data_IF_331636221546
#
_entry.id   IF_331636221546
#
_cell.length_a   1.000
_cell.length_b   1.000
_cell.length_c   1.000
_cell.angle_alpha   90.00
_cell.angle_beta   90.00
_cell.angle_gamma   90.00
#
_symmetry.space_group_name_H-M   'P 1'
#
loop_
_entity.id
_entity.type
_entity.pdbx_description
1 polymer ?
#
# COMPACT_ATOMS: atom_id res chain seq x y z
N UNK A 1 -7.15 -10.51 -13.29
CA UNK A 1 -5.80 -10.13 -13.28
C UNK A 1 -5.60 -11.28 -12.13
N UNK A 2 -4.32 -11.48 -11.66
CA UNK A 2 -3.66 -12.58 -10.62
C UNK A 2 -2.64 -12.21 -10.04
N UNK A 3 -2.22 -12.27 -8.76
CA UNK A 3 -1.62 -12.20 -8.05
C UNK A 3 -0.99 -14.06 -7.60
N UNK A 4 0.54 -14.12 -7.41
CA UNK A 4 1.04 -15.58 -7.53
C UNK A 4 2.06 -14.57 -5.65
N UNK A 5 1.84 -14.84 -4.95
CA UNK A 5 2.57 -14.87 -3.77
C UNK A 5 3.75 -15.89 -3.31
N UNK A 6 4.46 -15.74 -3.16
CA UNK A 6 5.54 -16.59 -2.21
C UNK A 6 6.18 -16.37 -1.61
N UNK A 7 6.23 -17.02 -0.24
CA UNK A 7 6.54 -16.43 1.42
C UNK A 7 8.03 -17.23 1.17
N UNK A 8 9.06 -16.60 0.96
CA UNK A 8 10.42 -17.67 1.36
C UNK A 8 10.89 -17.51 2.76
N UNK A 9 11.78 -17.98 3.41
CA UNK A 9 12.06 -18.24 4.55
C UNK A 9 13.23 -17.20 4.69
N UNK A 10 14.04 -16.72 5.93
CA UNK A 10 15.10 -15.51 5.75
C UNK A 10 16.40 -17.00 5.56
N UNK A 11 16.95 -16.91 4.89
CA UNK A 11 18.59 -18.13 4.88
C UNK A 11 19.70 -17.07 5.66
N UNK A 12 19.59 -17.42 7.27
CA UNK A 12 20.33 -17.11 8.03
C UNK A 12 22.07 -17.28 7.88
N UNK A 13 22.30 -18.24 6.90
CA UNK A 13 23.84 -18.63 6.98
C UNK A 13 24.02 -17.41 5.81
N UNK A 14 23.41 -17.40 4.64
CA UNK A 14 23.44 -16.11 3.48
C UNK A 14 23.72 -14.68 4.25
N UNK A 15 22.87 -14.54 5.05
CA UNK A 15 22.63 -13.12 5.97
C UNK A 15 24.28 -13.11 6.67
N UNK A 16 24.90 -14.44 7.47
CA UNK A 16 26.07 -14.64 8.15
C UNK A 16 27.13 -14.74 7.10
N UNK A 17 27.56 -14.76 5.53
CA UNK A 17 28.69 -15.47 5.26
C UNK A 17 29.87 -14.23 5.17
N UNK A 18 29.28 -12.63 5.39
CA UNK A 18 30.43 -11.72 5.33
C UNK A 18 30.33 -11.37 6.81
N UNK A 19 29.80 -12.05 7.83
CA UNK A 19 29.96 -11.22 9.13
C UNK A 19 30.92 -11.27 10.41
N UNK A 20 31.28 -11.06 10.86
CA UNK A 20 32.05 -11.18 11.85
C UNK A 20 31.25 -11.86 13.13
N UNK A 21 31.94 -12.72 13.66
CA UNK A 21 31.46 -13.81 14.67
C UNK A 21 30.77 -13.16 15.57
N UNK A 22 31.10 -11.66 15.89
CA UNK A 22 29.92 -10.33 16.82
C UNK A 22 28.47 -10.29 16.52
N UNK A 23 28.82 -10.01 15.24
CA UNK A 23 27.47 -9.66 14.30
C UNK A 23 26.53 -10.16 13.97
N UNK A 24 26.86 -11.75 13.69
CA UNK A 24 26.17 -13.17 13.21
C UNK A 24 24.96 -12.99 13.66
N UNK A 25 24.06 -13.35 13.21
CA UNK A 25 22.61 -13.22 13.60
C UNK A 25 22.70 -15.43 13.99
N UNK A 26 21.87 -15.12 15.39
CA UNK A 26 22.23 -16.42 15.82
C UNK A 26 20.91 -17.12 15.22
N UNK A 27 21.21 -19.05 15.14
CA UNK A 27 20.27 -19.73 14.29
C UNK A 27 19.27 -19.66 15.32
N UNK A 28 18.08 -19.32 14.97
CA UNK A 28 17.04 -19.26 16.05
C UNK A 28 15.66 -19.04 15.13
N UNK A 29 14.57 -19.41 15.40
CA UNK A 29 13.34 -19.55 14.23
C UNK A 29 13.17 -17.81 14.20
N UNK A 30 12.80 -17.44 13.30
CA UNK A 30 12.57 -16.02 12.81
C UNK A 30 10.93 -15.61 13.45
N UNK A 31 10.79 -14.50 13.68
CA UNK A 31 9.44 -14.13 14.11
C UNK A 31 8.38 -14.74 13.53
N UNK A 32 8.53 -14.53 11.87
CA UNK A 32 7.71 -15.76 10.81
C UNK A 32 7.19 -16.95 11.59
N UNK A 33 8.29 -17.85 11.61
CA UNK A 33 8.63 -19.08 12.16
C UNK A 33 7.70 -19.38 13.74
N UNK A 34 7.74 -18.49 14.23
CA UNK A 34 7.33 -18.37 15.40
C UNK A 34 5.22 -18.40 15.72
N UNK A 35 4.80 -16.99 14.26
CA UNK A 35 3.88 -16.88 14.15
C UNK A 35 3.08 -18.13 12.96
N UNK A 36 3.39 -19.01 12.59
CA UNK A 36 3.20 -19.45 11.85
C UNK A 36 2.72 -20.91 13.19
N UNK A 37 4.03 -21.40 14.57
CA UNK A 37 4.01 -22.23 14.81
C UNK A 37 2.83 -22.20 15.76
N UNK A 38 2.47 -20.62 16.41
CA UNK A 38 1.83 -20.25 17.16
C UNK A 38 0.49 -19.75 16.71
N UNK A 39 0.69 -20.36 15.36
CA UNK A 39 -0.99 -20.15 14.85
C UNK A 39 -1.59 -18.66 14.46
N UNK A 40 -0.67 -17.56 14.63
CA UNK A 40 -1.53 -16.59 14.35
C UNK A 40 -1.33 -15.88 12.76
N UNK A 41 -0.24 -17.06 11.91
CA UNK A 41 -0.86 -17.27 10.82
C UNK A 41 -0.91 -18.67 10.19
N UNK A 42 -1.73 -18.46 9.05
CA UNK A 42 -2.46 -20.25 8.98
C UNK A 42 -1.42 -20.92 8.20
N UNK A 43 -1.42 -22.11 8.66
CA UNK A 43 -0.26 -23.05 8.05
C UNK A 43 -1.06 -23.20 6.22
N UNK A 44 -1.92 -22.56 5.97
CA UNK A 44 -2.51 -23.05 4.29
C UNK A 44 -2.16 -21.14 3.95
N UNK A 45 -1.92 -20.42 4.48
CA UNK A 45 -1.51 -19.31 4.23
C UNK A 45 0.23 -18.95 3.95
N UNK A 46 0.79 -19.74 5.25
CA UNK A 46 2.24 -19.37 5.31
C UNK A 46 3.09 -19.77 3.80
N UNK A 47 3.33 -20.88 3.05
CA UNK A 47 3.47 -20.10 1.98
C UNK A 47 3.40 -19.50 1.00
N UNK A 48 2.42 -18.37 0.75
CA UNK A 48 1.59 -17.66 -0.34
C UNK A 48 0.40 -18.36 -0.74
N UNK A 49 0.54 -17.95 -1.55
CA UNK A 49 -0.43 -18.93 -2.60
C UNK A 49 -1.11 -18.09 -3.70
N UNK A 50 -2.14 -18.19 -4.93
CA UNK A 50 -2.86 -18.14 -6.12
C UNK A 50 -3.89 -17.08 -5.74
N UNK A 51 -3.71 -16.03 -5.81
CA UNK A 51 -5.15 -15.02 -6.07
C UNK A 51 -5.62 -14.11 -6.99
N UNK A 52 -6.09 -15.08 -7.85
CA UNK A 52 -6.66 -14.87 -9.24
C UNK A 52 -7.77 -13.43 -8.88
N UNK A 53 -8.36 -12.70 -9.52
CA UNK A 53 -9.22 -11.63 -9.12
C UNK A 53 -10.00 -10.65 -10.77
N UNK A 54 -11.01 -10.02 -9.77
CA UNK A 54 -11.47 -10.26 -11.09
C UNK A 54 -11.90 -8.21 -10.05
N UNK A 55 -11.56 -7.05 -10.74
CA UNK A 55 -11.38 -5.73 -10.16
C UNK A 55 -12.60 -5.02 -11.03
N UNK A 56 -13.12 -3.91 -10.77
CA UNK A 56 -14.14 -2.61 -11.23
C UNK A 56 -14.11 -1.98 -10.07
N UNK A 57 -14.64 -0.38 -11.04
CA UNK A 57 -15.08 0.80 -10.43
C UNK A 57 -14.61 1.63 -11.11
N UNK A 58 -14.99 2.97 -10.32
CA UNK A 58 -14.96 4.01 -10.58
C UNK A 58 -13.90 5.21 -10.62
N UNK A 59 -13.48 6.34 -11.37
CA UNK A 59 -12.67 7.20 -11.05
C UNK A 59 -13.25 8.61 -11.47
N UNK A 60 -13.26 9.71 -10.88
CA UNK A 60 -13.87 11.04 -11.41
C UNK A 60 -12.85 11.56 -10.46
N UNK A 61 -12.38 12.71 -12.01
CA UNK A 61 -11.25 13.41 -12.09
C UNK A 61 -11.34 14.50 -12.87
N UNK A 62 -11.30 16.11 -12.32
CA UNK A 62 -11.40 16.75 -12.45
C UNK A 62 -9.93 17.62 -12.07
N UNK A 63 -8.94 17.67 -11.73
CA UNK A 63 -7.88 18.44 -11.86
C UNK A 63 -7.11 19.04 -12.98
N UNK A 64 -6.80 20.17 -13.08
CA UNK A 64 -6.34 20.99 -13.58
C UNK A 64 -5.05 20.49 -14.26
N UNK A 65 -4.39 19.68 -13.63
CA UNK A 65 -2.92 19.38 -13.65
C UNK A 65 -2.60 17.57 -13.24
N UNK A 66 -2.43 16.92 -13.84
CA UNK A 66 -1.94 15.23 -13.47
C UNK A 66 -0.65 15.64 -12.66
N UNK A 67 0.29 15.82 -12.71
CA UNK A 67 1.87 15.71 -12.66
C UNK A 67 1.56 16.45 -11.25
N UNK A 68 0.65 17.60 -11.09
CA UNK A 68 1.33 18.79 -9.94
C UNK A 68 0.00 19.59 -10.08
N UNK A 69 -1.31 18.61 -9.50
CA UNK A 69 -3.15 19.73 -9.72
C UNK A 69 -2.54 20.90 -8.60
N UNK A 70 -3.43 21.67 -8.71
CA UNK A 70 -3.39 22.94 -7.84
C UNK A 70 -4.90 22.83 -7.42
N UNK A 71 -5.74 22.61 -8.27
CA UNK A 71 -7.45 22.49 -8.06
C UNK A 71 -7.96 21.56 -8.56
N UNK A 72 -9.36 20.87 -8.22
CA UNK A 72 -10.08 20.04 -8.66
C UNK A 72 -9.61 19.00 -7.46
N UNK A 73 -10.61 17.65 -8.19
CA UNK A 73 -11.11 16.60 -6.79
C UNK A 73 -10.11 15.04 -8.38
N UNK A 74 -9.89 14.54 -7.47
CA UNK A 74 -9.71 12.53 -7.93
C UNK A 74 -10.23 12.25 -7.10
N UNK A 75 -11.39 11.04 -7.53
CA UNK A 75 -11.72 10.42 -6.28
C UNK A 75 -11.58 8.97 -6.66
N UNK A 76 -11.90 7.73 -6.17
CA UNK A 76 -12.29 6.38 -6.88
C UNK A 76 -13.08 5.91 -6.26
N UNK A 77 -13.64 4.72 -6.36
CA UNK A 77 -14.28 3.86 -5.47
C UNK A 77 -13.93 2.80 -6.34
N UNK A 78 -13.61 1.56 -6.15
CA UNK A 78 -13.04 0.20 -6.27
C UNK A 78 -13.66 -1.34 -5.32
N UNK A 79 -14.19 -1.86 -6.22
CA UNK A 79 -14.42 -3.17 -5.47
C UNK A 79 -13.46 -3.95 -6.60
N UNK A 80 -12.89 -5.15 -5.53
CA UNK A 80 -12.09 -6.40 -5.79
C UNK A 80 -12.55 -7.70 -5.58
N UNK A 81 -12.92 -8.45 -6.08
CA UNK A 81 -12.98 -9.62 -5.71
C UNK A 81 -12.20 -11.42 -6.41
N UNK A 82 -11.77 -11.67 -5.09
CA UNK A 82 -11.13 -12.93 -5.11
C UNK A 82 -11.79 -14.32 -4.97
N UNK A 83 -12.20 -14.63 -6.05
CA UNK A 83 -13.08 -15.95 -5.97
C UNK A 83 -13.00 -17.37 -6.54
N UNK A 84 -12.93 -18.33 -5.62
CA UNK A 84 -12.26 -19.28 -5.35
C UNK A 84 -12.97 -20.14 -6.92
N UNK A 85 -14.39 -20.08 -7.73
CA UNK A 85 -14.39 -20.85 -8.97
C UNK A 85 -12.97 -19.92 -10.21
N UNK A 86 -12.74 -19.18 -9.99
CA UNK A 86 -11.13 -18.67 -10.64
C UNK A 86 -10.03 -19.53 -10.58
N UNK A 87 -10.19 -20.56 -9.38
CA UNK A 87 -8.96 -20.89 -8.77
C UNK A 87 -8.35 -20.18 -7.76
N UNK A 88 -8.78 -19.61 -6.75
CA UNK A 88 -8.62 -18.67 -5.97
C UNK A 88 -8.09 -19.61 -4.89
N UNK A 89 -6.96 -19.41 -3.84
CA UNK A 89 -6.69 -20.47 -3.03
C UNK A 89 -7.27 -19.25 -1.57
N UNK A 90 -7.58 -18.31 -1.68
CA UNK A 90 -8.64 -17.05 -0.82
C UNK A 90 -9.68 -16.75 -1.46
N UNK A 91 -10.33 -17.28 -0.57
CA UNK A 91 -12.24 -16.61 -0.99
C UNK A 91 -11.99 -15.38 -0.32
N UNK A 92 -11.92 -13.88 -0.73
CA UNK A 92 -12.57 -12.44 -0.19
C UNK A 92 -12.89 -11.76 -0.96
N UNK A 93 -13.08 -10.34 -0.77
CA UNK A 93 -13.28 -9.04 -1.75
C UNK A 93 -12.90 -7.64 -0.89
N UNK A 94 -12.68 -6.46 -1.68
CA UNK A 94 -12.16 -5.67 -1.30
C UNK A 94 -12.31 -4.15 -1.56
N UNK A 95 -13.60 -3.80 -0.68
CA UNK A 95 -14.01 -2.31 -1.24
C UNK A 95 -12.58 -1.36 -1.06
N UNK A 96 -12.45 -0.25 -1.23
CA UNK A 96 -11.50 0.78 -1.36
C UNK A 96 -12.18 2.44 -2.14
N UNK A 97 -12.19 3.17 -1.11
CA UNK A 97 -12.06 3.98 -1.58
C UNK A 97 -11.36 5.29 -1.55
N UNK A 98 -10.67 5.83 -2.35
CA UNK A 98 -10.03 7.61 -2.08
C UNK A 98 -10.71 8.54 -2.30
N UNK A 99 -10.44 9.83 -2.13
CA UNK A 99 -10.93 11.50 -2.48
C UNK A 99 -9.54 12.11 -1.86
N UNK A 100 -9.27 12.84 -2.66
CA UNK A 100 -8.39 13.86 -3.31
C UNK A 100 -8.90 15.23 -3.66
N UNK A 101 -8.54 16.06 -3.14
CA UNK A 101 -9.19 17.06 -3.36
C UNK A 101 -7.83 18.49 -3.38
N UNK A 102 -8.07 19.32 -3.88
CA UNK A 102 -6.80 20.43 -4.11
C UNK A 102 -7.29 21.50 -4.46
N UNK A 103 -6.83 22.93 -3.29
CA UNK A 103 -7.29 24.37 -3.59
C UNK A 103 -5.94 25.28 -3.96
N UNK A 104 -6.33 26.07 -4.64
CA UNK A 104 -5.63 27.29 -4.41
C UNK A 104 -6.10 27.80 -3.67
N UNK A 105 -5.23 28.69 -2.45
CA UNK A 105 -5.57 29.98 -1.68
C UNK A 105 -4.95 30.88 -2.41
N UNK A 106 -3.38 30.77 -3.11
CA UNK A 106 -2.62 32.18 -3.57
C UNK A 106 -2.72 31.38 -4.72
N UNK A 107 -3.06 32.19 -5.99
CA UNK A 107 -2.99 31.61 -7.56
C UNK A 107 -1.24 31.94 -7.89
N UNK A 108 -0.76 30.25 -7.87
CA UNK A 108 0.82 30.11 -8.57
C UNK A 108 1.97 29.94 -6.87
N UNK A 109 1.34 30.83 -5.99
CA UNK A 109 2.05 30.55 -4.78
C UNK A 109 1.63 29.15 -3.31
N UNK A 110 0.45 29.27 -3.45
CA UNK A 110 -0.39 28.80 -2.12
C UNK A 110 -1.30 27.83 -2.25
N UNK A 111 -0.81 26.37 -2.37
CA UNK A 111 -2.35 25.88 -2.62
C UNK A 111 -2.15 24.81 -1.19
N UNK A 112 -3.56 24.07 -0.99
CA UNK A 112 -3.27 22.70 -0.34
C UNK A 112 -4.06 21.91 -0.67
N UNK A 113 -3.34 20.01 -0.11
CA UNK A 113 -3.94 19.02 -0.86
C UNK A 113 -4.43 18.59 0.34
N UNK A 114 -5.66 17.56 0.02
CA UNK A 114 -5.76 16.42 0.91
C UNK A 114 -6.03 15.27 0.44
N UNK A 115 -6.11 14.01 1.02
CA UNK A 115 -6.14 12.64 0.67
C UNK A 115 -6.54 12.09 1.65
N UNK A 116 -8.03 11.47 1.84
CA UNK A 116 -8.69 10.60 2.19
C UNK A 116 -9.47 9.28 1.84
N UNK A 117 -8.56 7.95 2.38
CA UNK A 117 -8.48 6.65 2.35
C UNK A 117 -9.58 6.08 2.91
N UNK A 118 -10.17 4.79 2.62
CA UNK A 118 -10.49 3.71 3.41
C UNK A 118 -10.66 2.45 2.40
N UNK A 119 -10.33 1.54 3.31
CA UNK A 119 -10.38 0.40 2.56
C UNK A 119 -10.92 -0.69 3.40
N UNK A 120 -11.86 -1.87 3.11
CA UNK A 120 -12.25 -3.21 4.00
C UNK A 120 -12.22 -4.17 3.75
N UNK A 121 -11.80 -5.06 3.53
CA UNK A 121 -11.85 -6.48 3.06
C UNK A 121 -13.28 -7.14 3.82
N UNK A 122 -13.63 -8.03 3.29
CA UNK A 122 -14.87 -8.90 3.41
C UNK A 122 -14.52 -9.94 3.19
N UNK A 123 -14.96 -10.96 3.64
CA UNK A 123 -14.78 -12.55 4.37
C UNK A 123 -13.69 -12.89 5.49
N UNK A 124 -14.07 -14.16 5.61
CA UNK A 124 -12.98 -14.88 6.70
C UNK A 124 -11.61 -15.49 6.52
N UNK A 125 -11.12 -15.38 4.90
CA UNK A 125 -10.13 -15.86 4.51
C UNK A 125 -8.99 -14.81 3.84
N UNK A 126 -9.16 -13.76 4.55
CA UNK A 126 -8.35 -12.91 3.73
C UNK A 126 -6.46 -12.91 4.27
N UNK A 127 -6.02 -13.21 3.41
CA UNK A 127 -4.59 -14.06 3.74
C UNK A 127 -3.62 -12.96 4.22
N UNK A 128 -2.62 -13.21 5.24
CA UNK A 128 -2.00 -12.02 5.65
C UNK A 128 -0.90 -11.42 5.02
N UNK A 129 -0.57 -11.87 3.95
CA UNK A 129 0.50 -11.02 3.10
C UNK A 129 -0.11 -9.74 2.32
N UNK A 130 -1.86 -9.58 2.34
CA UNK A 130 -2.66 -9.12 1.22
C UNK A 130 -3.07 -8.65 2.85
N UNK A 131 -2.96 -8.63 4.12
CA UNK A 131 -3.76 -7.28 4.62
C UNK A 131 -3.16 -5.48 5.01
N UNK A 132 -1.53 -5.58 4.98
CA UNK A 132 -0.69 -4.51 4.80
C UNK A 132 -1.68 -3.57 3.09
N UNK A 133 -2.08 -4.30 2.35
CA UNK A 133 -1.97 -3.97 0.38
C UNK A 133 -3.00 -2.64 1.34
N UNK A 134 -3.16 -1.46 0.26
CA UNK A 134 -3.74 -0.70 0.27
C UNK A 134 -3.90 -0.66 -1.21
N UNK A 135 -5.28 -0.72 -1.88
CA UNK A 135 -5.55 -0.78 -3.15
C UNK A 135 -5.94 0.15 -4.04
N UNK A 136 -5.22 0.63 -4.70
CA UNK A 136 -5.87 1.79 -5.86
C UNK A 136 -6.07 1.52 -7.05
N UNK A 137 -6.56 2.27 -8.44
CA UNK A 137 -6.37 1.63 -9.37
C UNK A 137 -5.92 2.26 -10.41
N UNK A 138 -4.27 2.37 -10.01
CA UNK A 138 -2.91 2.76 -10.54
C UNK A 138 -2.06 1.81 -9.97
N UNK A 139 -2.28 1.35 -8.75
CA UNK A 139 -1.20 0.47 -8.05
C UNK A 139 -2.05 -1.12 -7.04
N UNK A 140 -2.16 -1.85 -7.27
CA UNK A 140 -2.96 -3.16 -6.52
C UNK A 140 -1.70 -2.88 -5.29
N UNK A 141 -0.46 -2.70 -5.41
CA UNK A 141 0.32 -3.29 -3.88
C UNK A 141 0.90 -2.43 -3.33
N UNK A 142 0.38 -1.37 -3.28
CA UNK A 142 0.97 0.04 -2.06
C UNK A 142 0.22 -0.34 -0.93
N UNK A 143 1.51 -0.98 0.03
CA UNK A 143 1.24 -0.96 1.63
C UNK A 143 1.18 0.41 2.42
N UNK A 144 0.23 0.41 3.21
CA UNK A 144 0.46 1.62 4.03
C UNK A 144 2.16 1.80 4.78
N UNK A 145 2.55 2.69 4.41
CA UNK A 145 3.72 3.57 5.02
C UNK A 145 4.54 4.00 3.55
N UNK A 146 6.17 4.27 3.85
CA UNK A 146 7.16 5.07 3.13
C UNK A 146 6.43 6.43 2.30
N UNK A 147 7.07 6.65 1.11
CA UNK A 147 6.84 8.16 0.80
C UNK A 147 5.43 8.30 0.35
N UNK A 148 4.80 7.31 -0.16
CA UNK A 148 3.37 7.76 -1.19
C UNK A 148 2.30 7.67 0.15
N UNK A 149 2.07 6.71 0.78
CA UNK A 149 1.18 6.62 2.13
C UNK A 149 1.43 7.27 3.38
N UNK A 150 2.01 7.29 4.00
CA UNK A 150 2.29 7.45 5.72
C UNK A 150 3.89 7.74 5.58
N UNK A 151 4.07 8.94 5.07
CA UNK A 151 6.09 9.09 5.41
C UNK A 151 5.90 9.43 6.91
N UNK A 152 7.25 8.83 7.37
CA UNK A 152 8.13 8.58 8.43
C UNK A 152 7.47 7.22 8.96
N UNK A 153 6.54 6.21 8.80
CA UNK A 153 6.33 4.81 8.81
C UNK A 153 7.02 3.95 7.94
N UNK A 154 7.29 2.92 8.24
CA UNK A 154 8.07 1.62 7.47
C UNK A 154 6.92 1.26 6.94
N UNK A 155 7.10 0.86 5.35
CA UNK A 155 5.96 0.23 4.75
C UNK A 155 5.39 -1.18 5.05
N UNK A 156 4.22 -1.08 4.75
CA UNK A 156 3.63 -2.76 5.48
C UNK A 156 3.82 -3.39 6.48
N UNK A 157 4.43 -1.89 7.86
CA UNK A 157 4.31 -2.51 9.26
C UNK A 157 2.49 -1.96 9.57
N UNK A 158 1.37 -1.16 8.89
CA UNK A 158 0.43 -1.80 9.73
C UNK A 158 -0.36 -2.59 8.65
N UNK A 159 -1.09 -3.57 9.69
CA UNK A 159 -2.00 -4.33 9.15
C UNK A 159 -3.58 -4.34 9.47
N UNK A 160 -4.57 -4.87 8.94
CA UNK A 160 -5.73 -5.29 9.38
C UNK A 160 -7.12 -5.30 8.51
N UNK A 161 -7.62 -5.68 8.08
CA UNK A 161 -9.22 -5.67 7.18
C UNK A 161 -9.32 -4.50 7.25
N UNK A 162 -9.71 -3.26 8.03
CA UNK A 162 -9.72 -2.23 7.63
C UNK A 162 -9.07 -1.19 8.02
N UNK A 163 -8.94 -0.52 6.79
CA UNK A 163 -7.50 0.57 6.70
C UNK A 163 -8.60 1.99 6.29
N UNK A 164 -8.27 2.69 7.69
CA UNK A 164 -8.14 4.41 7.12
C UNK A 164 -7.06 5.63 7.01
N UNK A 165 -7.06 5.81 6.09
CA UNK A 165 -5.89 7.11 6.57
C UNK A 165 -5.97 8.05 5.88
N UNK A 166 -5.08 9.21 6.32
CA UNK A 166 -5.72 11.01 6.03
C UNK A 166 -4.40 11.62 5.78
N UNK A 167 -4.33 12.17 4.76
CA UNK A 167 -2.74 13.07 4.39
C UNK A 167 -3.49 14.71 4.42
N UNK A 168 -2.49 15.09 4.77
CA UNK A 168 -2.84 17.10 4.21
C UNK A 168 -1.63 17.45 4.45
N UNK A 169 -1.46 18.56 3.00
CA UNK A 169 -0.39 18.82 2.49
C UNK A 169 -0.63 20.56 2.17
N UNK A 170 0.37 21.27 2.71
CA UNK A 170 0.49 22.51 2.37
C UNK A 170 1.63 22.64 1.14
N UNK A 171 1.41 23.36 0.01
CA UNK A 171 2.51 23.64 -1.19
C UNK A 171 2.99 24.91 -1.03
N UNK A 172 3.78 25.46 -0.77
CA UNK A 172 3.88 27.18 -0.67
C UNK A 172 5.70 26.96 -1.45
N UNK A 173 5.06 28.02 -2.63
CA UNK A 173 6.53 28.33 -3.53
C UNK A 173 6.95 30.04 -2.60
N UNK A 174 7.80 29.74 -1.32
CA UNK A 174 7.81 30.91 -0.61
C UNK A 174 9.36 31.32 -1.71
N UNK A 175 9.90 31.19 -2.61
CA UNK A 175 11.33 31.51 -3.00
C UNK A 175 11.11 31.36 -4.67
N UNK A 176 11.54 32.39 -5.68
CA UNK A 176 11.23 31.94 -7.11
C UNK A 176 12.80 32.86 -7.07
N UNK A 177 13.43 31.98 -8.44
CA UNK A 177 14.73 32.17 -9.06
C UNK A 177 14.71 32.03 -10.20
N UNK A 178 16.25 33.01 -10.63
CA UNK A 178 15.68 32.95 -12.65
C UNK A 178 16.88 32.18 -12.57
N UNK A 179 17.49 31.22 -13.11
CA UNK A 179 18.58 30.89 -13.83
C UNK A 179 18.81 30.49 -15.19
N UNK A 180 19.58 31.32 -16.02
CA UNK A 180 19.97 30.99 -17.35
C UNK A 180 18.72 31.45 -17.95
N UNK A 181 18.26 32.81 -17.36
CA UNK A 181 17.24 33.32 -18.37
C UNK A 181 15.57 32.67 -18.29
N UNK A 182 15.54 31.45 -17.81
CA UNK A 182 14.46 30.72 -17.66
C UNK A 182 13.92 31.09 -16.59
N UNK A 183 12.33 31.07 -16.54
CA UNK A 183 11.33 31.41 -15.06
C UNK A 183 11.04 29.70 -14.79
#
# INVERSE_FOLDING_TARGET
GYINTEVATVDIDVLNEDQDDVDKLPDTLSLYDEYVRDNYIGEEEADGGLTPYVKFGMVYDTRDNEPNPMSGIWAEALFTTYPGFMGSDFEFSTFTATHRQYFTLIENDLSFAYRVGYQQNFGDDVPFFMLPWYQSSFKMTEGMGGSKSLRGILKNRIVGNSIVMANLEARWKFFRTVVGGQN
#
